data_IF_962195010284
#
_entry.id   IF_962195010284
#
_cell.length_a   1.000
_cell.length_b   1.000
_cell.length_c   1.000
_cell.angle_alpha   90.00
_cell.angle_beta   90.00
_cell.angle_gamma   90.00
#
_symmetry.space_group_name_H-M   'P 1'
#
loop_
_entity.id
_entity.type
_entity.pdbx_description
1 polymer ?
#
# COMPACT_ATOMS: atom_id res chain seq x y z
N UNK A 1 -5.37 8.48 -26.60
CA UNK A 1 -5.21 8.53 -25.17
C UNK A 1 -5.98 8.87 -24.56
N UNK A 2 -6.52 7.80 -23.91
CA UNK A 2 -7.63 8.13 -22.52
C UNK A 2 -6.57 8.53 -21.25
N UNK A 3 -7.15 9.94 -21.35
CA UNK A 3 -6.47 10.14 -19.43
C UNK A 3 -7.47 9.56 -18.32
N UNK A 4 -7.15 8.46 -17.73
CA UNK A 4 -8.16 8.03 -16.99
C UNK A 4 -7.58 8.66 -15.39
N UNK A 5 -8.44 9.51 -15.13
CA UNK A 5 -8.39 10.28 -13.57
C UNK A 5 -8.53 8.99 -12.59
N UNK A 6 -7.89 8.77 -12.30
CA UNK A 6 -7.72 7.49 -11.04
C UNK A 6 -8.75 8.26 -9.90
N UNK A 7 -9.65 8.05 -9.33
CA UNK A 7 -10.21 8.11 -8.10
C UNK A 7 -10.45 9.42 -7.67
N UNK A 8 -11.06 9.87 -6.14
CA UNK A 8 -11.09 11.79 -5.93
C UNK A 8 -9.54 11.54 -5.08
N UNK A 9 -9.31 12.66 -5.55
CA UNK A 9 -7.93 13.42 -4.53
C UNK A 9 -8.58 13.46 -3.02
N UNK A 10 -7.96 13.14 -2.09
CA UNK A 10 -8.30 14.12 -0.87
C UNK A 10 -8.16 15.66 -1.06
N UNK A 11 -9.26 16.30 -0.23
CA UNK A 11 -9.26 18.00 -0.20
C UNK A 11 -7.92 18.34 0.46
N UNK A 12 -7.02 18.86 -0.82
CA UNK A 12 -5.34 19.54 -0.59
C UNK A 12 -5.71 20.76 -0.67
N UNK A 13 -6.57 22.06 -0.57
CA UNK A 13 -7.16 23.07 -0.92
C UNK A 13 -5.80 23.93 0.75
N UNK A 14 -5.64 22.80 1.28
CA UNK A 14 -4.62 23.72 2.38
C UNK A 14 -3.51 23.49 2.38
N UNK A 15 -2.89 21.63 1.31
CA UNK A 15 -1.90 21.33 1.74
C UNK A 15 -1.00 21.87 0.61
N UNK A 16 0.30 22.11 0.74
CA UNK A 16 1.58 22.96 0.17
C UNK A 16 2.13 21.67 -0.70
N UNK A 17 1.97 21.12 -1.49
CA UNK A 17 2.62 20.38 -2.82
C UNK A 17 4.26 19.99 -2.62
N UNK A 18 4.88 19.50 -2.21
CA UNK A 18 6.47 19.76 -2.09
C UNK A 18 7.32 19.13 -3.72
N UNK A 19 7.97 20.07 -3.70
CA UNK A 19 8.65 19.27 -4.75
C UNK A 19 9.48 18.31 -5.18
N UNK A 20 10.06 18.34 -3.85
CA UNK A 20 10.88 16.86 -3.18
C UNK A 20 10.47 16.43 -1.98
N UNK A 21 9.80 15.13 -1.85
CA UNK A 21 9.48 14.55 -0.92
C UNK A 21 10.63 12.96 -0.71
N UNK A 22 10.18 12.99 0.81
CA UNK A 22 11.38 11.67 0.93
C UNK A 22 10.38 10.67 1.39
N UNK A 23 10.58 9.64 1.46
CA UNK A 23 9.46 8.17 1.88
C UNK A 23 10.49 7.23 2.54
N UNK A 24 10.00 6.50 3.22
CA UNK A 24 10.28 5.41 3.93
C UNK A 24 9.67 4.10 3.89
N UNK A 25 9.96 3.15 3.53
CA UNK A 25 9.41 1.34 3.22
C UNK A 25 9.66 0.85 4.13
N UNK A 26 9.18 0.20 5.55
CA UNK A 26 9.27 -0.60 6.52
C UNK A 26 8.92 -1.95 6.00
N UNK A 27 9.46 -2.88 6.10
CA UNK A 27 8.98 -4.12 5.92
C UNK A 27 9.09 -5.46 6.92
N UNK A 28 7.77 -4.87 7.39
CA UNK A 28 7.41 -6.62 8.67
C UNK A 28 8.03 -7.77 8.29
N UNK A 29 8.62 -8.46 8.84
CA UNK A 29 9.32 -9.62 8.30
C UNK A 29 8.32 -10.17 7.91
N UNK A 30 8.84 -10.98 6.30
CA UNK A 30 7.62 -11.56 5.52
C UNK A 30 6.90 -11.15 4.56
N UNK A 31 6.82 -9.53 4.77
CA UNK A 31 6.59 -8.38 3.52
C UNK A 31 7.67 -7.88 2.63
N UNK A 32 8.65 -8.74 2.18
CA UNK A 32 9.63 -8.06 1.31
C UNK A 32 9.10 -7.96 0.27
N UNK A 33 8.62 -8.81 -0.48
CA UNK A 33 7.73 -8.74 -1.94
C UNK A 33 6.85 -7.35 -1.71
N UNK A 34 6.00 -7.18 -1.17
CA UNK A 34 4.98 -6.23 -1.29
C UNK A 34 5.54 -4.83 -0.72
N UNK A 35 6.95 -4.72 -0.08
CA UNK A 35 7.56 -3.89 0.26
C UNK A 35 8.79 -3.24 -0.64
N UNK A 36 8.94 -4.02 -1.78
CA UNK A 36 9.74 -4.18 -2.80
C UNK A 36 9.00 -3.33 -4.01
N UNK A 37 7.71 -3.60 -4.34
CA UNK A 37 7.05 -3.25 -4.90
C UNK A 37 6.59 -1.54 -4.36
N UNK A 38 6.09 -1.64 -3.12
CA UNK A 38 5.74 -0.15 -2.90
C UNK A 38 6.77 0.56 -2.85
N UNK A 39 7.86 0.18 -2.75
CA UNK A 39 9.07 1.23 -2.97
C UNK A 39 9.72 1.89 -4.56
N UNK A 40 9.38 0.37 -5.70
CA UNK A 40 9.07 0.85 -7.33
C UNK A 40 8.25 1.78 -7.64
N UNK A 41 6.88 1.87 -7.16
CA UNK A 41 6.06 2.71 -7.08
C UNK A 41 5.96 4.15 -6.90
N UNK A 42 6.69 3.88 -5.33
CA UNK A 42 7.10 5.29 -4.58
C UNK A 42 7.95 6.44 -5.61
N UNK A 43 9.22 4.92 -6.42
CA UNK A 43 10.14 6.19 -6.71
C UNK A 43 9.69 6.36 -8.56
N UNK A 44 8.81 5.91 -8.66
CA UNK A 44 7.84 6.25 -10.32
C UNK A 44 6.87 7.39 -10.37
N UNK A 45 6.35 7.49 -8.78
CA UNK A 45 5.21 8.55 -8.69
C UNK A 45 6.22 10.00 -8.42
N UNK A 46 7.99 9.48 -8.13
CA UNK A 46 8.56 10.57 -7.74
C UNK A 46 9.24 11.09 -6.18
N UNK A 47 9.01 9.80 -5.28
CA UNK A 47 9.40 10.18 -3.67
C UNK A 47 11.16 9.51 -4.06
N UNK A 48 12.12 10.56 -3.55
CA UNK A 48 13.52 10.16 -2.73
C UNK A 48 13.03 8.90 -2.07
N UNK A 49 13.13 7.56 -2.28
CA UNK A 49 12.79 6.32 -1.49
C UNK A 49 13.85 5.60 -0.34
N UNK A 50 14.01 5.59 0.61
CA UNK A 50 14.46 5.02 1.76
C UNK A 50 14.10 3.57 1.88
N UNK A 51 14.91 2.24 1.66
CA UNK A 51 14.38 0.97 2.13
C UNK A 51 14.29 0.51 0.56
N UNK A 52 13.54 -0.13 0.88
CA UNK A 52 12.72 -1.39 2.08
C UNK A 52 14.26 -1.50 3.20
N UNK A 53 13.68 -1.06 4.71
CA UNK A 53 14.28 -1.14 5.84
C UNK A 53 13.14 -2.80 6.54
N UNK A 54 13.99 -3.61 6.84
CA UNK A 54 13.63 -4.47 7.75
C UNK A 54 12.99 -4.98 8.93
N UNK A 55 12.23 -4.76 9.17
CA UNK A 55 12.00 -4.50 10.62
C UNK A 55 11.24 -6.02 11.48
N UNK A 56 11.61 -6.21 12.73
CA UNK A 56 11.59 -7.51 13.28
C UNK A 56 9.84 -7.74 13.66
N UNK A 57 9.10 -8.72 13.89
CA UNK A 57 7.86 -8.29 14.40
C UNK A 57 7.54 -8.56 15.86
N UNK A 58 7.80 -6.92 16.14
CA UNK A 58 7.56 -7.08 17.61
C UNK A 58 7.04 -5.14 17.54
N UNK A 59 6.28 -5.19 18.36
CA UNK A 59 5.65 -3.63 18.50
C UNK A 59 6.55 -2.75 18.76
N UNK A 60 7.86 -3.07 19.42
CA UNK A 60 8.46 -2.38 20.19
C UNK A 60 9.45 -1.37 18.49
N UNK A 61 9.87 -2.58 17.94
CA UNK A 61 10.75 -2.90 16.66
C UNK A 61 10.51 -1.70 15.64
N UNK A 62 8.53 -1.89 15.25
CA UNK A 62 7.95 -1.14 14.62
C UNK A 62 7.58 0.28 15.45
N UNK A 63 7.52 0.38 16.31
CA UNK A 63 7.50 1.94 17.34
C UNK A 63 9.00 2.62 16.72
N UNK A 64 9.91 2.07 16.95
CA UNK A 64 11.51 2.74 17.10
C UNK A 64 11.82 2.83 15.30
N UNK A 65 11.44 1.86 14.46
CA UNK A 65 11.60 2.50 13.37
C UNK A 65 10.82 3.19 12.30
N UNK A 66 9.09 3.70 13.00
CA UNK A 66 8.33 4.63 12.72
C UNK A 66 8.58 5.77 12.93
N UNK A 67 9.31 5.80 14.63
CA UNK A 67 9.65 7.25 15.04
C UNK A 67 10.87 7.61 14.17
N UNK A 68 11.70 6.96 13.84
CA UNK A 68 13.08 7.58 13.33
C UNK A 68 12.54 7.90 11.46
N UNK A 69 11.69 7.27 10.78
CA UNK A 69 11.34 7.51 10.07
C UNK A 69 10.64 8.91 9.95
N UNK A 70 9.63 8.94 10.79
CA UNK A 70 8.65 10.51 11.15
C UNK A 70 9.72 11.38 10.96
N UNK A 71 10.80 11.70 11.64
CA UNK A 71 11.79 12.05 11.98
C UNK A 71 12.13 12.76 10.43
N UNK A 72 13.04 12.22 9.47
CA UNK A 72 13.31 12.47 8.29
C UNK A 72 12.60 12.27 7.07
N UNK A 73 11.48 11.84 7.07
CA UNK A 73 10.29 11.49 5.94
C UNK A 73 8.82 11.95 6.18
N UNK A 74 8.32 12.46 4.84
CA UNK A 74 7.41 13.22 4.18
C UNK A 74 6.02 12.21 4.61
N UNK A 75 6.22 10.23 3.78
CA UNK A 75 5.63 9.44 3.84
C UNK A 75 6.51 7.98 4.53
N UNK A 76 5.50 8.00 5.08
CA UNK A 76 6.54 6.80 5.97
C UNK A 76 4.92 4.84 5.73
N UNK A 77 5.79 4.00 4.96
CA UNK A 77 4.90 3.11 4.51
C UNK A 77 5.42 1.83 5.27
N UNK A 78 4.52 1.55 6.08
CA UNK A 78 4.80 -0.28 6.61
C UNK A 78 4.03 -1.45 6.30
N UNK A 79 4.61 -2.00 5.47
CA UNK A 79 4.08 -3.39 4.85
C UNK A 79 4.13 -4.61 6.21
N UNK A 80 3.07 -5.67 6.45
CA UNK A 80 2.81 -6.70 6.69
C UNK A 80 3.25 -6.06 8.38
N UNK A 81 2.69 -7.49 9.37
CA UNK A 81 2.65 -7.15 10.59
C UNK A 81 1.33 -7.08 11.20
N UNK A 82 0.21 -7.17 10.40
CA UNK A 82 -1.22 -6.93 10.17
C UNK A 82 -1.52 -8.27 10.08
N UNK A 83 -1.51 -9.45 11.54
CA UNK A 83 -2.73 -10.71 10.83
C UNK A 83 -3.36 -10.91 12.15
N UNK A 84 -4.69 -11.56 11.79
CA UNK A 84 -6.14 -11.61 12.29
C UNK A 84 -5.76 -11.67 13.98
N UNK A 85 -5.26 -12.64 14.33
CA UNK A 85 -5.01 -12.36 15.86
C UNK A 85 -3.85 -11.62 16.30
N UNK A 86 -2.95 -10.83 15.23
CA UNK A 86 -2.05 -10.27 15.92
C UNK A 86 -1.85 -9.05 15.00
N UNK A 87 -1.77 -7.50 15.04
CA UNK A 87 -1.64 -6.75 14.45
C UNK A 87 -0.04 -5.81 14.91
N UNK A 88 1.20 -6.37 15.63
CA UNK A 88 2.14 -5.30 16.08
C UNK A 88 2.29 -4.63 14.96
N UNK A 89 1.99 -4.60 13.83
CA UNK A 89 2.24 -3.15 12.92
C UNK A 89 1.41 -1.95 13.75
N UNK A 90 0.05 -2.08 13.90
CA UNK A 90 -0.76 -1.32 14.54
C UNK A 90 -0.62 -0.85 15.49
N UNK A 91 -0.29 -1.66 16.64
CA UNK A 91 0.37 -1.31 17.71
C UNK A 91 1.70 -0.71 18.04
N UNK A 92 2.69 -1.04 16.89
CA UNK A 92 3.84 -0.10 16.94
C UNK A 92 3.78 1.08 16.47
N UNK A 93 2.32 1.30 15.54
CA UNK A 93 2.23 2.82 14.77
C UNK A 93 1.43 3.36 16.23
N UNK A 94 0.68 2.71 17.12
CA UNK A 94 0.45 3.79 17.77
C UNK A 94 0.85 3.94 19.30
N UNK A 95 2.00 3.26 19.35
CA UNK A 95 2.87 3.69 20.18
C UNK A 95 3.97 5.08 19.75
N UNK A 96 4.10 4.78 18.66
CA UNK A 96 5.25 6.20 18.14
C UNK A 96 4.46 6.89 17.57
N UNK A 97 3.44 7.18 17.38
CA UNK A 97 2.17 8.28 17.53
C UNK A 97 1.74 8.60 19.35
N UNK A 98 1.68 7.73 19.97
CA UNK A 98 1.00 8.08 21.25
C UNK A 98 -0.34 8.06 21.48
N UNK A 99 -1.21 7.21 20.35
CA UNK A 99 -2.45 7.57 20.14
C UNK A 99 -2.75 6.09 20.59
N UNK A 100 -4.07 6.32 21.23
CA UNK A 100 -4.62 5.10 21.63
C UNK A 100 -4.89 3.68 20.80
N UNK A 101 -5.24 2.89 20.98
CA UNK A 101 -6.06 1.72 20.08
C UNK A 101 -7.35 1.76 20.58
N UNK A 102 -8.14 1.70 19.54
CA UNK A 102 -9.34 2.03 19.42
C UNK A 102 -10.34 0.68 18.21
N UNK A 103 -11.34 0.16 18.72
CA UNK A 103 -12.13 -0.09 18.10
C UNK A 103 -12.90 0.49 17.29
N UNK A 104 -12.64 0.06 15.56
CA UNK A 104 -13.02 1.10 14.53
C UNK A 104 -13.83 0.37 13.77
N UNK A 105 -15.11 1.09 13.38
CA UNK A 105 -16.16 0.31 13.27
C UNK A 105 -16.43 -0.12 12.10
N UNK A 106 -15.76 0.62 10.90
CA UNK A 106 -15.36 0.49 9.73
C UNK A 106 -14.18 -0.73 9.26
N UNK A 107 -13.09 -0.70 10.18
CA UNK A 107 -13.00 -1.78 9.71
C UNK A 107 -12.90 -3.06 10.14
N UNK A 108 -14.33 -2.95 11.45
CA UNK A 108 -14.76 -4.26 12.20
C UNK A 108 -15.84 -4.60 10.99
N UNK A 109 -16.85 -3.65 10.39
CA UNK A 109 -17.62 -3.46 9.16
C UNK A 109 -16.72 -4.60 8.27
N UNK A 110 -15.97 -4.12 7.70
CA UNK A 110 -14.49 -4.50 6.76
C UNK A 110 -14.11 -6.21 6.56
N UNK A 111 -14.02 -6.57 7.73
CA UNK A 111 -13.35 -7.91 8.61
C UNK A 111 -15.03 -8.73 8.63
N UNK A 112 -15.66 -8.35 9.28
CA UNK A 112 -17.48 -8.81 8.84
C UNK A 112 -17.75 -9.32 7.84
N UNK A 113 -17.13 -8.51 6.68
CA UNK A 113 -17.70 -8.83 5.78
C UNK A 113 -16.91 -9.38 4.55
N UNK A 114 -16.11 -9.73 4.82
CA UNK A 114 -14.86 -10.69 4.35
C UNK A 114 -15.47 -11.60 4.34
N UNK A 115 -15.26 -12.23 5.43
CA UNK A 115 -16.02 -13.49 6.51
C UNK A 115 -17.04 -13.86 5.87
N UNK A 116 -18.06 -13.23 5.96
CA UNK A 116 -19.45 -13.49 5.23
C UNK A 116 -19.05 -13.97 3.71
N UNK A 117 -18.64 -13.01 2.90
CA UNK A 117 -18.15 -13.31 1.56
C UNK A 117 -17.63 -14.60 1.69
N UNK A 118 -16.57 -15.37 2.24
CA UNK A 118 -15.92 -16.72 2.28
C UNK A 118 -16.88 -17.63 2.72
N UNK A 119 -17.63 -17.33 3.56
CA UNK A 119 -18.62 -18.31 4.15
C UNK A 119 -19.58 -19.08 3.01
N UNK A 120 -19.40 -19.96 2.08
CA UNK A 120 -20.29 -20.10 1.22
C UNK A 120 -20.91 -21.58 1.68
N UNK A 121 -21.22 -21.83 3.04
CA UNK A 121 -22.15 -22.87 3.64
C UNK A 121 -22.66 -22.21 4.94
N UNK A 122 -23.85 -21.98 5.02
CA UNK A 122 -24.29 -21.73 6.19
C UNK A 122 -23.70 -21.96 8.09
N UNK A 123 -22.96 -22.65 7.70
CA UNK A 123 -22.46 -22.68 9.16
C UNK A 123 -21.33 -21.71 9.84
N UNK A 124 -21.25 -20.59 9.02
CA UNK A 124 -20.81 -19.03 9.02
C UNK A 124 -21.79 -18.36 10.26
N UNK A 125 -22.73 -18.76 10.69
CA UNK A 125 -23.84 -17.66 11.32
C UNK A 125 -23.90 -17.62 13.08
N UNK A 126 -22.91 -18.28 13.49
CA UNK A 126 -22.44 -17.95 15.28
C UNK A 126 -21.27 -17.68 15.73
N UNK A 127 -20.11 -17.80 15.46
CA UNK A 127 -19.04 -17.70 16.02
C UNK A 127 -17.34 -17.24 15.52
N UNK A 128 -17.71 -17.10 14.42
CA UNK A 128 -16.57 -16.97 13.29
C UNK A 128 -16.53 -15.44 13.47
N UNK A 129 -14.88 -15.31 13.31
CA UNK A 129 -14.11 -14.88 13.48
C UNK A 129 -13.63 -13.49 14.28
N UNK A 130 -14.54 -12.32 14.34
CA UNK A 130 -14.46 -10.90 15.46
C UNK A 130 -13.54 -11.73 16.32
N UNK A 131 -13.21 -12.44 17.30
CA UNK A 131 -12.63 -12.62 18.00
C UNK A 131 -11.47 -13.13 17.95
N UNK A 132 -11.25 -13.90 16.83
CA UNK A 132 -10.21 -14.04 15.90
C UNK A 132 -9.40 -13.15 15.65
N UNK A 133 -10.13 -12.59 14.67
CA UNK A 133 -9.78 -11.32 13.62
C UNK A 133 -9.62 -9.92 14.83
N UNK A 134 -9.75 -9.63 16.28
CA UNK A 134 -10.24 -8.68 16.57
C UNK A 134 -8.65 -7.65 16.66
N UNK A 135 -7.84 -8.55 16.91
CA UNK A 135 -6.46 -7.11 16.11
C UNK A 135 -6.74 -6.63 14.85
N UNK A 136 -7.10 -6.68 13.81
CA UNK A 136 -7.54 -6.12 12.45
C UNK A 136 -8.44 -4.87 12.68
N UNK A 137 -9.33 -4.87 13.88
CA UNK A 137 -10.53 -4.17 14.48
C UNK A 137 -10.33 -3.14 14.89
N UNK A 138 -8.86 -3.02 16.16
CA UNK A 138 -8.66 -2.14 17.14
C UNK A 138 -7.43 -1.57 16.37
N UNK A 139 -7.82 -0.05 15.86
CA UNK A 139 -6.56 0.87 14.98
C UNK A 139 -6.06 1.70 16.05
N UNK A 140 -4.94 2.22 15.36
CA UNK A 140 -4.86 3.75 15.96
C UNK A 140 -5.36 4.77 16.00
N UNK A 141 -5.94 5.65 16.98
CA UNK A 141 -7.36 6.65 17.20
C UNK A 141 -7.34 7.55 16.01
N UNK A 142 -7.83 7.87 15.03
CA UNK A 142 -7.58 8.76 14.07
C UNK A 142 -7.22 8.42 12.50
N UNK A 143 -7.35 6.70 12.60
CA UNK A 143 -7.11 5.81 11.12
C UNK A 143 -8.10 6.34 10.53
N UNK A 144 -8.08 7.01 9.04
CA UNK A 144 -8.67 6.29 7.70
C UNK A 144 -8.42 5.08 7.49
N UNK A 145 -9.21 4.17 7.64
CA UNK A 145 -9.60 3.00 6.92
C UNK A 145 -9.66 2.58 5.54
N UNK A 146 -8.70 1.80 4.55
CA UNK A 146 -8.72 1.69 3.26
C UNK A 146 -8.68 0.19 3.19
N UNK A 147 -10.21 -0.28 2.58
CA UNK A 147 -10.47 -1.26 1.94
C UNK A 147 -9.71 -2.11 1.16
N UNK A 148 -9.42 -3.07 1.97
CA UNK A 148 -8.50 -4.89 1.36
C UNK A 148 -10.08 -5.62 0.72
N UNK A 149 -9.68 -5.64 -0.70
CA UNK A 149 -10.53 -6.49 -1.69
C UNK A 149 -9.92 -7.93 -1.90
N UNK A 150 -8.85 -7.99 -1.33
CA UNK A 150 -8.09 -9.30 -1.57
C UNK A 150 -7.80 -10.47 -0.26
N UNK A 151 -8.47 -9.60 1.30
CA UNK A 151 -8.04 -10.43 2.29
C UNK A 151 -8.66 -9.24 3.68
N UNK A 152 -9.06 -9.83 5.08
CA UNK A 152 -9.59 -9.49 5.66
C UNK A 152 -8.77 -8.43 6.60
N UNK A 153 -7.45 -7.83 6.48
CA UNK A 153 -6.60 -6.95 7.04
C UNK A 153 -7.03 -6.00 6.26
N UNK A 154 -7.43 -4.46 7.01
CA UNK A 154 -7.51 -3.45 6.31
C UNK A 154 -6.32 -3.10 6.01
N UNK A 155 -6.23 -1.73 5.44
CA UNK A 155 -5.03 -1.11 5.16
C UNK A 155 -4.84 0.29 6.25
N UNK A 156 -4.32 1.35 6.59
CA UNK A 156 -4.90 2.70 7.56
C UNK A 156 -4.31 3.58 6.96
N UNK A 157 -4.63 4.77 7.25
CA UNK A 157 -3.71 5.77 7.12
C UNK A 157 -3.85 6.53 8.19
N UNK A 158 -2.81 7.52 8.26
CA UNK A 158 -2.83 8.07 9.81
C UNK A 158 -1.97 9.85 9.51
N UNK A 159 -2.84 10.81 9.51
CA UNK A 159 -2.27 11.78 9.48
C UNK A 159 -1.38 12.52 10.67
N UNK A 160 0.12 12.80 10.40
CA UNK A 160 0.76 13.39 11.98
C UNK A 160 1.68 14.81 11.67
N UNK A 161 1.40 15.67 11.78
CA UNK A 161 2.17 17.06 11.58
C UNK A 161 2.23 17.47 9.54
N UNK A 162 1.56 16.78 8.81
CA UNK A 162 1.56 16.93 7.65
C UNK A 162 2.53 15.84 6.90
N UNK A 163 2.74 14.78 7.70
CA UNK A 163 3.31 13.70 7.22
C UNK A 163 2.05 12.62 7.39
N UNK A 164 1.97 11.79 5.82
CA UNK A 164 1.32 10.63 6.21
C UNK A 164 2.04 9.43 6.49
N UNK A 165 1.20 8.39 7.68
CA UNK A 165 2.37 6.80 7.57
C UNK A 165 0.64 5.74 7.30
N UNK A 166 1.16 5.11 6.32
CA UNK A 166 0.34 3.94 5.40
C UNK A 166 0.43 2.73 6.63
N UNK A 167 0.02 2.07 6.82
CA UNK A 167 0.11 0.68 6.71
C UNK A 167 -0.77 -0.23 6.14
N UNK A 168 0.23 -1.40 5.60
CA UNK A 168 -1.19 -1.98 4.43
C UNK A 168 -0.63 -3.96 4.75
N UNK A 169 -1.16 -4.70 4.65
CA UNK A 169 -0.79 -6.42 4.84
C UNK A 169 0.50 -6.37 4.51
N UNK A 170 1.10 -7.81 4.61
CA UNK A 170 2.36 -8.52 4.25
C UNK A 170 2.43 -8.80 2.41
N UNK A 171 1.24 -9.48 2.10
CA UNK A 171 0.92 -10.12 0.87
C UNK A 171 0.88 -8.67 -0.23
N UNK A 172 1.61 -8.88 -0.94
CA UNK A 172 1.83 -8.27 -2.57
C UNK A 172 0.71 -8.26 -3.10
N UNK A 173 -0.80 -9.30 -3.12
CA UNK A 173 -1.66 -8.99 -3.49
C UNK A 173 -2.61 -8.27 -2.98
N UNK A 174 -2.93 -8.01 -1.61
CA UNK A 174 -3.59 -7.70 -1.01
C UNK A 174 -2.81 -5.81 -0.88
N UNK A 175 -1.61 -5.73 -0.34
CA UNK A 175 -0.91 -4.18 -0.21
C UNK A 175 -1.13 -3.64 -2.03
N UNK A 176 -1.15 -4.46 -2.81
CA UNK A 176 -0.87 -3.78 -4.37
C UNK A 176 -2.55 -3.30 -4.58
N UNK A 177 -3.39 -4.19 -4.27
CA UNK A 177 -4.61 -3.75 -4.03
C UNK A 177 -5.39 -1.97 -3.12
N UNK A 178 -4.91 -2.43 -1.97
CA UNK A 178 -5.03 -1.52 -1.59
C UNK A 178 -4.24 -0.16 -1.81
N UNK A 179 -3.37 -0.12 -2.31
CA UNK A 179 -2.27 0.92 -2.86
C UNK A 179 -3.15 1.22 -4.13
N UNK A 180 -3.16 0.67 -5.42
CA UNK A 180 -3.73 1.09 -6.28
C UNK A 180 -5.24 2.02 -6.10
N UNK A 181 -6.10 1.12 -5.15
CA UNK A 181 -7.72 1.64 -5.12
C UNK A 181 -7.31 2.86 -3.97
N UNK A 182 -7.03 2.61 -2.70
CA UNK A 182 -7.48 3.44 -1.69
C UNK A 182 -6.27 4.50 -1.32
N UNK A 183 -5.24 4.15 -1.52
CA UNK A 183 -3.82 5.03 -0.78
C UNK A 183 -3.09 6.12 -1.85
N UNK A 184 -3.17 5.85 -3.40
CA UNK A 184 -2.19 6.08 -4.32
C UNK A 184 -3.08 8.06 -4.47
N UNK A 185 -4.37 8.21 -3.78
CA UNK A 185 -4.62 9.42 -4.14
C UNK A 185 -3.88 10.33 -3.00
N UNK A 186 -3.39 9.89 -2.15
CA UNK A 186 -3.36 10.36 -0.98
C UNK A 186 -1.57 10.33 -0.96
N UNK A 187 -0.73 9.45 -1.14
CA UNK A 187 0.13 9.12 -2.09
C UNK A 187 0.58 10.02 -2.89
N UNK A 188 -0.25 10.32 -3.47
CA UNK A 188 0.32 11.45 -5.33
C UNK A 188 0.03 12.87 -4.65
N UNK A 189 -0.91 13.29 -4.06
CA UNK A 189 -1.46 14.42 -3.62
C UNK A 189 0.02 15.01 -2.66
N UNK A 190 0.79 14.80 -2.14
CA UNK A 190 2.26 14.97 -1.15
C UNK A 190 2.84 15.54 -2.50
N UNK A 191 3.05 15.35 -3.47
CA UNK A 191 4.06 15.75 -4.29
C UNK A 191 3.21 16.45 -5.92
N UNK A 192 2.21 16.19 -5.69
CA UNK A 192 1.23 17.05 -6.50
C UNK A 192 1.42 16.19 -8.25
N UNK A 193 1.65 14.77 -8.11
CA UNK A 193 1.34 13.61 -9.19
C UNK A 193 -0.14 13.18 -9.45
N UNK A 194 -0.67 14.24 -10.20
CA UNK A 194 -2.25 14.03 -10.24
C UNK A 194 -2.09 13.13 -11.50
N UNK A 195 -1.36 13.70 -12.80
CA UNK A 195 -1.48 12.42 -13.85
C UNK A 195 -0.71 11.81 -14.36
N UNK A 196 -1.52 10.81 -14.53
CA UNK A 196 -0.86 9.46 -14.93
C UNK A 196 -1.24 8.88 -16.42
N UNK A 197 -0.41 8.44 -16.87
CA UNK A 197 -0.48 7.35 -18.21
C UNK A 197 -0.42 5.76 -18.00
N UNK A 198 -1.06 5.34 -17.97
CA UNK A 198 -0.72 3.33 -18.51
C UNK A 198 -1.00 2.58 -19.49
N UNK A 199 0.28 2.33 -19.93
CA UNK A 199 0.14 1.32 -21.01
C UNK A 199 0.58 -0.37 -21.05
N UNK A 200 -0.31 -1.22 -21.91
CA UNK A 200 -0.34 -2.13 -21.16
C UNK A 200 0.29 -2.62 -22.60
N UNK A 201 1.38 -3.43 -22.01
CA UNK A 201 2.55 -4.35 -22.78
C UNK A 201 2.50 -6.28 -23.05
N UNK A 202 2.21 -6.64 -24.40
CA UNK A 202 1.59 -7.83 -23.92
C UNK A 202 3.46 -8.69 -25.01
N UNK A 203 3.86 -9.89 -24.18
CA UNK A 203 4.58 -10.77 -24.29
C UNK A 203 4.38 -11.39 -25.11
N UNK A 204 5.38 -12.00 -25.78
CA UNK A 204 4.98 -13.25 -26.40
C UNK A 204 5.74 -14.62 -25.82
N UNK A 205 5.62 -14.48 -24.73
CA UNK A 205 6.57 -16.00 -23.70
C UNK A 205 5.43 -15.83 -22.24
N UNK A 206 5.31 -17.24 -21.66
CA UNK A 206 5.07 -17.77 -20.92
C UNK A 206 5.95 -18.21 -19.74
N UNK A 207 7.23 -17.57 -19.91
CA UNK A 207 8.21 -17.75 -18.74
C UNK A 207 8.20 -16.53 -17.88
N UNK A 208 7.39 -16.69 -16.71
CA UNK A 208 6.58 -15.55 -16.13
C UNK A 208 8.53 -15.25 -15.33
N UNK A 209 9.83 -15.72 -14.83
CA UNK A 209 10.72 -15.45 -14.84
C UNK A 209 11.86 -14.37 -15.65
N UNK A 210 11.47 -14.83 -17.03
CA UNK A 210 11.71 -13.93 -17.90
C UNK A 210 10.95 -12.43 -18.31
N UNK A 211 10.26 -12.77 -17.59
CA UNK A 211 9.37 -10.93 -17.84
C UNK A 211 9.18 -10.66 -16.59
N UNK A 212 9.48 -11.39 -15.56
CA UNK A 212 9.98 -10.50 -14.26
C UNK A 212 11.24 -9.81 -14.46
N UNK A 213 12.45 -10.59 -14.38
CA UNK A 213 13.72 -10.05 -15.50
C UNK A 213 13.88 -8.84 -16.13
N UNK A 214 12.91 -8.81 -16.96
CA UNK A 214 13.13 -7.55 -18.01
C UNK A 214 11.85 -6.57 -17.15
N UNK A 215 11.16 -6.48 -16.17
CA UNK A 215 10.22 -5.44 -15.42
C UNK A 215 10.94 -5.29 -14.45
N UNK A 216 12.31 -6.29 -13.89
CA UNK A 216 13.56 -5.39 -12.71
C UNK A 216 14.31 -5.00 -13.29
N UNK A 217 14.64 -5.23 -14.68
CA UNK A 217 15.81 -4.32 -15.73
C UNK A 217 15.08 -2.71 -16.13
N UNK A 218 13.83 -2.70 -16.20
CA UNK A 218 13.16 -1.46 -16.21
C UNK A 218 13.13 -0.92 -15.32
N UNK A 219 12.84 -0.80 -14.01
CA UNK A 219 12.88 -0.63 -12.70
C UNK A 219 14.25 0.10 -12.08
N UNK A 220 15.24 -0.40 -12.73
CA UNK A 220 16.65 0.09 -11.97
C UNK A 220 17.22 1.21 -13.23
N UNK A 221 16.89 0.62 -14.64
CA UNK A 221 17.20 1.91 -15.61
C UNK A 221 16.20 2.89 -15.90
N UNK A 222 15.06 2.94 -15.26
CA UNK A 222 14.46 3.45 -15.49
C UNK A 222 12.73 3.89 -14.23
N UNK A 223 13.27 4.26 -12.94
CA UNK A 223 12.56 4.39 -11.87
C UNK A 223 12.00 5.30 -11.97
N UNK A 224 11.62 6.67 -12.58
CA UNK A 224 10.50 6.69 -12.78
C UNK A 224 9.33 6.19 -13.38
N UNK A 225 9.83 4.72 -14.14
CA UNK A 225 8.59 4.25 -14.61
C UNK A 225 8.15 3.16 -13.38
N UNK A 226 6.86 2.97 -13.78
CA UNK A 226 6.46 1.77 -12.73
C UNK A 226 6.03 1.12 -13.95
N UNK A 227 6.88 -0.14 -13.80
CA UNK A 227 6.24 -1.50 -14.40
C UNK A 227 6.20 -2.82 -13.99
N UNK A 228 5.05 -3.75 -14.22
CA UNK A 228 4.39 -4.36 -13.39
C UNK A 228 4.12 -5.88 -14.13
N UNK A 229 4.27 -6.94 -13.86
CA UNK A 229 3.55 -8.08 -14.27
C UNK A 229 1.94 -7.98 -13.93
N UNK A 230 1.41 -7.76 -15.09
CA UNK A 230 -0.01 -8.26 -14.39
C UNK A 230 -0.43 -9.88 -14.93
N UNK A 231 -0.64 -10.62 -14.12
CA UNK A 231 -1.21 -12.11 -13.88
C UNK A 231 -2.54 -12.12 -14.70
N UNK A 232 -3.29 -10.96 -14.33
CA UNK A 232 -4.67 -11.04 -14.88
C UNK A 232 -4.81 -10.55 -15.90
N UNK A 233 -3.92 -10.17 -17.00
CA UNK A 233 -3.79 -9.55 -18.32
C UNK A 233 -3.17 -10.48 -19.14
N UNK A 234 -3.83 -11.54 -19.87
CA UNK A 234 -2.84 -12.65 -20.40
C UNK A 234 -3.26 -12.36 -22.21
N UNK A 235 -2.49 -12.65 -22.92
CA UNK A 235 -2.92 -12.77 -24.55
C UNK A 235 -2.81 -14.77 -24.22
N UNK A 236 -3.32 -14.85 -25.81
CA UNK A 236 -2.99 -16.57 -26.43
C UNK A 236 -1.69 -16.85 -26.20
N UNK A 237 -0.38 -15.50 -26.03
CA UNK A 237 0.74 -15.93 -26.47
C UNK A 237 1.72 -15.75 -25.30
N UNK A 238 1.22 -15.10 -24.30
CA UNK A 238 1.90 -14.79 -23.28
C UNK A 238 1.73 -13.82 -22.30
N UNK A 239 2.24 -13.41 -21.31
CA UNK A 239 1.75 -12.32 -19.78
C UNK A 239 1.85 -10.89 -20.41
N UNK A 240 0.94 -10.28 -19.88
CA UNK A 240 0.40 -8.88 -20.11
C UNK A 240 1.77 -7.96 -18.35
N UNK A 241 2.26 -6.61 -18.97
CA UNK A 241 2.89 -6.07 -18.59
C UNK A 241 2.34 -4.60 -18.52
N UNK A 242 2.04 -4.42 -17.33
CA UNK A 242 1.46 -2.79 -17.69
C UNK A 242 3.19 -1.47 -16.85
N UNK A 243 2.62 -0.47 -18.25
CA UNK A 243 4.20 0.24 -17.57
C UNK A 243 3.14 1.55 -17.24
N UNK A 244 3.43 2.54 -16.15
CA UNK A 244 2.17 3.30 -16.02
C UNK A 244 3.33 4.76 -15.58
N UNK A 245 3.52 6.00 -15.83
CA UNK A 245 4.47 7.10 -15.82
C UNK A 245 3.22 7.92 -15.24
N UNK A 246 3.77 9.04 -13.79
CA UNK A 246 3.39 9.46 -12.80
C UNK A 246 3.82 11.34 -13.57
N UNK A 247 2.74 11.89 -13.43
CA UNK A 247 3.22 13.49 -13.42
C UNK A 247 2.45 14.35 -13.24
N UNK A 248 3.33 15.84 -12.90
CA UNK A 248 2.71 16.76 -12.21
C UNK A 248 1.74 17.77 -12.78
N UNK A 249 2.14 17.57 -14.62
CA UNK A 249 1.06 18.10 -15.60
C UNK A 249 0.59 17.43 -16.72
N UNK A 250 -0.54 17.49 -17.39
CA UNK A 250 -0.54 16.77 -18.46
C UNK A 250 0.52 16.73 -19.61
N UNK A 251 1.37 17.89 -19.75
CA UNK A 251 2.39 18.14 -20.69
C UNK A 251 3.72 17.35 -20.28
N UNK A 252 3.72 16.64 -19.50
CA UNK A 252 4.94 15.83 -18.47
C UNK A 252 4.84 14.07 -19.21
N UNK A 253 3.77 13.95 -19.65
CA UNK A 253 2.93 12.84 -20.35
C UNK A 253 3.41 12.59 -21.48
#
# INVERSE_FOLDING_TARGET
MKYVAVGAFPDITERKVKERARARVLSVKGSSEAALWTARRLRAIGYEVEGPVEVEVSVKAVEEAVRSALDTCDLVIVTGGVEPNSAPAFEGVAAALGRALVENEEAKQHVEEYYLLEATDGAASELFPLKRARALTLLPEGSTVFHNPRGPAPGILLEEGGRYLICVPGSLAEAGAIFEEEADPYVRSVIGAYFSTTVHVMTKTWEEDAVASVVEAVSEEAPWVFAQLKRTVRSKEGWGITVTVFAKSPDEL
#
